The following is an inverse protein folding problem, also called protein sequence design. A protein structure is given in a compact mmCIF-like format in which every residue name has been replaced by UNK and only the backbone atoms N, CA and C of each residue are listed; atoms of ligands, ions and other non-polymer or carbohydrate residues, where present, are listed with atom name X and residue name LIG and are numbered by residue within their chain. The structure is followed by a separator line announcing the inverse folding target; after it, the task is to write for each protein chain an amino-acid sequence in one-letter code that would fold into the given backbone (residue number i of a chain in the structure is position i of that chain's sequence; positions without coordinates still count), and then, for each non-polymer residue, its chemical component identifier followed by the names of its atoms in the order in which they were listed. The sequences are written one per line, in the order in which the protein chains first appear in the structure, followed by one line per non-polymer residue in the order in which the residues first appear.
data_IF_082176392115
#
_entry.id   IF_082176392115
#
_cell.length_a   1.000
_cell.length_b   1.000
_cell.length_c   1.000
_cell.angle_alpha   90.00
_cell.angle_beta   90.00
_cell.angle_gamma   90.00
#
_symmetry.space_group_name_H-M   'P 1'
#
loop_
_entity.id
_entity.type
_entity.pdbx_description
1 polymer ?
#
# COMPACT_ATOMS: atom_id res chain seq x y z
N UNK A 1 -30.05 19.63 -32.02
CA UNK A 1 -28.51 20.01 -32.50
C UNK A 1 -27.78 19.87 -31.26
N UNK A 2 -26.34 19.04 -30.80
CA UNK A 2 -25.65 19.08 -29.28
C UNK A 2 -25.32 20.16 -30.03
N UNK A 3 -24.56 21.58 -28.92
CA UNK A 3 -24.03 22.81 -29.22
C UNK A 3 -22.77 22.64 -29.41
N UNK A 4 -22.15 21.57 -28.35
CA UNK A 4 -20.93 21.20 -28.27
C UNK A 4 -20.08 19.84 -29.02
N UNK A 5 -19.58 19.06 -29.99
CA UNK A 5 -19.40 18.47 -30.24
C UNK A 5 -18.24 18.56 -29.05
N UNK A 6 -18.02 16.77 -28.17
CA UNK A 6 -16.87 16.70 -27.42
C UNK A 6 -15.65 16.97 -28.41
N UNK A 7 -14.47 17.05 -28.55
CA UNK A 7 -12.92 17.04 -28.93
C UNK A 7 -12.79 15.38 -29.08
N UNK A 8 -12.88 15.50 -30.56
CA UNK A 8 -12.81 14.08 -31.26
C UNK A 8 -11.68 13.11 -30.68
N UNK A 9 -10.53 13.70 -30.11
CA UNK A 9 -9.77 12.59 -29.28
C UNK A 9 -9.98 11.91 -27.65
N UNK A 10 -11.43 12.47 -27.42
CA UNK A 10 -12.29 11.89 -26.28
C UNK A 10 -12.95 10.43 -27.06
N UNK A 11 -13.25 10.61 -28.29
CA UNK A 11 -14.53 9.55 -28.75
C UNK A 11 -13.38 9.06 -30.05
N UNK A 12 -12.60 8.75 -29.78
CA UNK A 12 -11.58 8.26 -31.00
C UNK A 12 -11.05 7.34 -29.52
N UNK A 13 -10.95 5.60 -29.61
CA UNK A 13 -10.64 4.86 -28.75
C UNK A 13 -9.25 4.49 -28.96
N UNK A 14 -8.13 4.94 -30.24
CA UNK A 14 -7.00 4.73 -30.56
C UNK A 14 -5.99 6.23 -30.19
N UNK A 15 -7.41 6.92 -28.96
CA UNK A 15 -6.37 8.22 -28.77
C UNK A 15 -5.00 7.76 -27.73
N UNK A 16 -4.32 8.64 -27.88
CA UNK A 16 -2.92 8.06 -26.79
C UNK A 16 -3.14 8.76 -25.30
N UNK A 17 -4.05 9.08 -25.25
CA UNK A 17 -4.92 9.73 -23.95
C UNK A 17 -5.51 8.93 -22.90
N UNK A 18 -6.24 7.90 -24.18
CA UNK A 18 -7.22 6.64 -23.71
C UNK A 18 -6.15 5.83 -22.89
N UNK A 19 -5.10 5.53 -24.26
CA UNK A 19 -4.06 4.63 -23.50
C UNK A 19 -3.23 4.93 -22.40
N UNK A 20 -3.07 6.34 -22.07
CA UNK A 20 -1.72 6.37 -21.69
C UNK A 20 -2.56 6.48 -19.79
N UNK A 21 -3.43 6.65 -19.76
CA UNK A 21 -4.26 6.52 -18.46
C UNK A 21 -4.10 5.18 -17.90
N UNK A 22 -4.71 3.91 -18.00
CA UNK A 22 -4.47 2.49 -17.30
C UNK A 22 -3.30 2.36 -17.69
N UNK A 23 -2.18 2.49 -18.76
CA UNK A 23 -0.54 2.48 -18.05
C UNK A 23 0.16 3.13 -17.09
N UNK A 24 -0.17 4.24 -16.88
CA UNK A 24 0.31 5.25 -15.57
C UNK A 24 -0.33 4.54 -14.35
N UNK A 25 -1.32 3.73 -14.51
CA UNK A 25 -2.43 3.31 -13.35
C UNK A 25 -1.59 2.31 -13.01
N UNK A 26 -1.37 1.32 -14.26
CA UNK A 26 -0.50 -0.21 -13.70
C UNK A 26 0.43 0.08 -13.17
N UNK A 27 1.31 1.18 -13.47
CA UNK A 27 2.69 1.49 -13.04
C UNK A 27 2.67 1.57 -11.87
N UNK A 28 1.61 2.62 -11.45
CA UNK A 28 1.37 3.33 -9.67
C UNK A 28 1.15 1.62 -9.12
N UNK A 29 -0.16 1.00 -9.34
CA UNK A 29 -0.16 -0.30 -8.87
C UNK A 29 0.92 -0.88 -8.07
N UNK A 30 2.00 -1.28 -9.23
CA UNK A 30 3.20 -1.97 -9.01
C UNK A 30 3.71 -1.28 -8.20
N UNK A 31 4.22 0.23 -7.93
CA UNK A 31 5.13 0.84 -7.09
C UNK A 31 4.37 0.70 -6.08
N UNK A 32 3.05 0.69 -5.54
CA UNK A 32 2.45 0.49 -4.27
C UNK A 32 2.35 -1.31 -3.52
N UNK A 33 2.60 -1.86 -4.68
CA UNK A 33 2.72 -3.35 -3.88
C UNK A 33 4.04 -3.02 -3.66
N UNK A 34 5.14 -3.06 -4.38
CA UNK A 34 6.29 -2.63 -3.71
C UNK A 34 6.80 -2.27 -2.74
N UNK A 35 6.39 -0.80 -2.38
CA UNK A 35 6.31 -0.13 -1.05
C UNK A 35 5.63 -1.07 0.13
N UNK A 36 4.70 -1.63 -0.23
CA UNK A 36 4.06 -2.47 1.03
C UNK A 36 4.64 -3.84 0.92
N UNK A 37 5.47 -4.38 0.57
CA UNK A 37 5.96 -5.37 0.67
C UNK A 37 7.19 -4.87 1.54
N UNK A 38 8.33 -4.16 1.11
CA UNK A 38 8.85 -3.00 1.69
C UNK A 38 8.51 -2.65 3.65
N UNK A 39 7.36 -2.31 3.69
CA UNK A 39 6.35 -2.10 4.65
C UNK A 39 6.73 -3.08 5.58
N UNK A 40 6.40 -4.60 5.26
CA UNK A 40 6.19 -5.55 5.76
C UNK A 40 7.42 -6.11 6.76
N UNK A 41 8.97 -5.47 5.71
CA UNK A 41 10.06 -5.93 6.35
C UNK A 41 10.07 -5.23 7.36
N UNK A 42 9.59 -3.51 7.50
CA UNK A 42 10.04 -3.07 8.07
C UNK A 42 8.81 -3.31 9.57
N UNK A 43 8.01 -3.57 9.00
CA UNK A 43 7.16 -4.10 10.82
C UNK A 43 7.88 -5.28 11.40
N UNK A 44 8.34 -5.98 10.45
CA UNK A 44 8.95 -7.49 11.12
C UNK A 44 10.29 -7.01 12.13
N UNK A 45 11.06 -5.65 11.40
CA UNK A 45 12.23 -4.97 12.11
C UNK A 45 11.33 -4.36 13.48
N UNK A 46 10.22 -3.98 13.80
CA UNK A 46 9.94 -3.51 14.53
C UNK A 46 9.65 -4.26 15.78
N UNK A 47 8.28 -5.20 15.08
CA UNK A 47 8.86 -6.33 16.32
C UNK A 47 9.47 -6.51 16.68
N UNK A 48 10.93 -7.07 15.93
CA UNK A 48 11.83 -7.99 16.94
C UNK A 48 12.51 -6.14 17.91
N UNK A 49 12.48 -5.06 17.34
CA UNK A 49 12.82 -4.04 18.41
C UNK A 49 12.43 -3.96 19.60
N UNK A 50 10.73 -3.84 19.41
CA UNK A 50 10.20 -4.35 20.74
C UNK A 50 10.35 -5.21 21.40
N UNK A 51 10.92 -6.65 20.83
CA UNK A 51 11.11 -8.09 21.51
C UNK A 51 12.66 -7.68 22.18
N UNK A 52 13.58 -6.88 21.62
CA UNK A 52 14.77 -6.09 22.13
C UNK A 52 14.73 -5.81 23.08
N UNK A 53 13.71 -4.71 22.90
CA UNK A 53 13.44 -3.64 24.13
C UNK A 53 12.94 -4.24 25.39
N UNK A 54 11.78 -5.22 25.30
CA UNK A 54 11.32 -5.85 26.14
C UNK A 54 12.27 -6.53 27.54
N UNK A 55 13.85 -6.70 26.88
CA UNK A 55 14.05 -7.47 27.64
C UNK A 55 15.02 -6.23 28.77
N UNK A 56 15.53 -5.11 28.36
CA UNK A 56 15.84 -4.32 29.31
C UNK A 56 15.23 -3.29 30.02
N UNK A 57 13.97 -3.03 29.64
CA UNK A 57 12.93 -1.61 30.01
C UNK A 57 11.68 -2.87 30.47
N UNK A 58 11.27 -3.20 31.66
CA UNK A 58 10.13 -3.79 32.56
C UNK A 58 9.56 -2.98 32.77
N UNK A 59 8.30 -2.55 32.14
CA UNK A 59 7.10 -2.11 32.93
C UNK A 59 5.60 -2.52 32.30
N UNK A 60 4.89 -2.16 33.15
CA UNK A 60 3.46 -2.83 32.58
C UNK A 60 2.60 -2.63 31.55
N UNK A 61 3.47 -1.62 30.89
CA UNK A 61 3.10 -1.49 29.35
C UNK A 61 3.51 -2.36 28.31
N UNK A 62 4.79 -3.13 28.90
CA UNK A 62 5.30 -4.32 28.24
C UNK A 62 4.36 -5.21 26.81
N UNK A 63 3.23 -5.79 27.82
CA UNK A 63 2.77 -6.78 26.70
C UNK A 63 1.26 -6.20 26.21
N UNK A 64 1.55 -4.95 26.22
CA UNK A 64 0.40 -3.95 25.42
C UNK A 64 1.63 -3.50 24.05
N UNK A 65 2.54 -3.07 24.33
CA UNK A 65 3.27 -2.57 23.19
C UNK A 65 3.66 -4.16 22.20
N UNK A 66 3.90 -5.13 22.86
CA UNK A 66 3.90 -6.36 21.93
C UNK A 66 3.06 -6.82 21.41
N UNK A 67 1.82 -6.49 21.67
CA UNK A 67 0.22 -6.34 21.07
C UNK A 67 0.49 -6.02 19.62
N UNK A 68 0.65 -4.42 19.92
CA UNK A 68 0.51 -3.65 19.09
C UNK A 68 1.43 -3.68 17.76
N UNK A 69 2.54 -4.16 18.23
CA UNK A 69 3.48 -4.72 17.12
C UNK A 69 2.64 -6.03 16.48
N UNK A 70 2.58 -7.01 16.88
CA UNK A 70 1.91 -7.95 16.45
C UNK A 70 0.58 -7.77 15.24
N UNK A 71 -0.29 -6.99 16.15
CA UNK A 71 -1.82 -6.30 15.17
C UNK A 71 -0.91 -5.36 13.79
N UNK A 72 -0.02 -4.93 14.03
CA UNK A 72 0.57 -3.49 13.35
C UNK A 72 1.33 -4.31 11.99
N UNK A 73 1.88 -5.87 12.43
CA UNK A 73 2.81 -6.52 11.32
C UNK A 73 1.75 -7.58 10.64
N UNK A 74 0.16 -8.01 11.51
CA UNK A 74 -0.58 -8.48 10.55
C UNK A 74 -1.73 -7.18 9.77
N UNK A 75 -1.81 -6.18 10.02
CA UNK A 75 -2.59 -5.16 8.98
C UNK A 75 -1.60 -4.92 7.88
N UNK A 76 -0.31 -4.58 8.16
CA UNK A 76 0.72 -4.53 7.52
C UNK A 76 0.40 -5.59 5.93
N UNK A 77 0.59 -7.12 6.56
CA UNK A 77 0.15 -8.14 5.23
C UNK A 77 -0.56 -7.66 4.67
N UNK A 78 -2.14 -7.77 5.47
CA UNK A 78 -3.21 -7.41 5.14
C UNK A 78 -3.79 -6.40 4.07
N UNK A 79 -3.32 -5.41 4.38
CA UNK A 79 -3.00 -4.46 3.64
C UNK A 79 -2.51 -4.54 1.93
N UNK A 80 -1.61 -5.47 1.74
CA UNK A 80 -0.75 -5.39 0.94
C UNK A 80 -1.56 -6.83 0.32
N UNK A 81 -2.23 -8.01 1.28
CA UNK A 81 -2.94 -8.69 0.21
C UNK A 81 -3.88 -8.09 -0.64
N UNK A 82 -4.68 -6.87 -0.04
CA UNK A 82 -5.63 -6.59 -0.44
C UNK A 82 -5.23 -5.57 -1.96
N UNK A 83 -4.30 -4.81 -1.50
CA UNK A 83 -3.61 -4.02 -2.45
C UNK A 83 -3.06 -4.54 -4.05
N UNK A 84 -3.01 -6.40 -3.32
CA UNK A 84 -2.08 -6.82 -4.82
C UNK A 84 -3.83 -7.86 -4.96
N UNK A 85 -4.57 -7.93 -4.67
CA UNK A 85 -5.78 -8.30 -5.05
C UNK A 85 -6.86 -7.08 -5.78
N UNK A 86 -6.78 -6.06 -5.19
CA UNK A 86 -7.40 -4.79 -6.17
C UNK A 86 -6.53 -4.38 -7.29
#
# INVERSE_FOLDING_TARGET
MNPFPLPSPLLDPTSPILISIPVVLFVFKGLFLITFALYIIYALVIVRQISLMSRTIHTSLEWFVKILGLVHLAAAILIWVIAFMA
#
